data_IF_231841528033
#
_entry.id   IF_231841528033
#
_cell.length_a   1.000
_cell.length_b   1.000
_cell.length_c   1.000
_cell.angle_alpha   90.00
_cell.angle_beta   90.00
_cell.angle_gamma   90.00
#
_symmetry.space_group_name_H-M   'P 1'
#
loop_
_entity.id
_entity.type
_entity.pdbx_description
1 polymer ?
#
# COMPACT_ATOMS: atom_id res chain seq x y z
N UNK A 1 -3.34 -15.94 -17.54
CA UNK A 1 -4.26 -15.04 -18.67
C UNK A 1 -4.70 -13.65 -17.58
N UNK A 2 -5.08 -13.41 -16.23
CA UNK A 2 -4.88 -12.89 -15.48
C UNK A 2 -3.77 -11.74 -15.75
N UNK A 3 -2.84 -12.26 -15.06
CA UNK A 3 -1.40 -11.13 -15.33
C UNK A 3 -1.28 -10.61 -16.55
N UNK A 4 -1.14 -11.18 -17.83
CA UNK A 4 -0.83 -10.50 -19.28
C UNK A 4 -2.10 -9.62 -19.45
N UNK A 5 -3.33 -9.78 -18.78
CA UNK A 5 -4.33 -8.98 -18.77
C UNK A 5 -4.79 -7.75 -18.06
N UNK A 6 -3.87 -7.63 -16.84
CA UNK A 6 -3.80 -6.94 -16.00
C UNK A 6 -2.36 -5.68 -16.64
N UNK A 7 -1.62 -6.47 -17.18
CA UNK A 7 0.05 -5.88 -17.32
C UNK A 7 -1.15 -4.84 -19.14
N UNK A 8 -1.61 -5.56 -19.65
CA UNK A 8 -1.98 -4.60 -20.66
C UNK A 8 -3.33 -3.84 -20.29
N UNK A 9 -3.66 -3.92 -19.29
CA UNK A 9 -4.63 -2.80 -19.55
C UNK A 9 -3.91 -1.79 -18.29
N UNK A 10 -2.82 -2.00 -17.37
CA UNK A 10 -1.87 -0.92 -17.21
C UNK A 10 -1.57 0.32 -18.33
N UNK A 11 -0.81 -0.66 -19.55
CA UNK A 11 0.37 -0.26 -20.55
C UNK A 11 -1.06 0.47 -21.34
N UNK A 12 -2.03 0.42 -21.48
CA UNK A 12 -3.20 0.89 -22.70
C UNK A 12 -3.12 2.60 -21.64
N UNK A 13 -3.68 2.24 -20.21
CA UNK A 13 -3.90 3.49 -19.21
C UNK A 13 -2.80 4.23 -19.44
N UNK A 14 -1.29 3.77 -19.74
CA UNK A 14 -0.32 4.75 -19.63
C UNK A 14 -0.28 5.62 -21.35
N UNK A 15 -0.27 4.95 -21.83
CA UNK A 15 -0.47 4.95 -23.62
C UNK A 15 -1.47 6.09 -24.13
N UNK A 16 -2.87 6.06 -23.46
CA UNK A 16 -3.73 6.78 -23.87
C UNK A 16 -3.28 8.46 -22.72
N UNK A 17 -2.96 8.05 -21.80
CA UNK A 17 -2.88 9.58 -21.09
C UNK A 17 -1.89 10.03 -21.84
N UNK A 18 -0.20 9.17 -22.41
CA UNK A 18 0.96 9.78 -23.28
C UNK A 18 -0.07 10.74 -24.29
N UNK A 19 -0.59 9.99 -24.69
CA UNK A 19 -1.13 10.44 -26.87
C UNK A 19 -1.73 11.91 -25.88
N UNK A 20 -2.95 11.33 -24.96
CA UNK A 20 -3.93 12.64 -24.83
C UNK A 20 -3.17 13.80 -24.68
N UNK A 21 -2.24 14.05 -23.66
CA UNK A 21 -1.68 15.09 -23.22
C UNK A 21 -0.53 15.61 -24.32
N UNK A 22 0.64 14.49 -24.65
CA UNK A 22 1.55 15.09 -25.62
C UNK A 22 0.92 15.54 -27.38
N UNK A 23 0.16 14.22 -27.94
CA UNK A 23 -0.55 14.62 -29.36
C UNK A 23 -1.97 15.69 -29.44
N UNK A 24 -2.51 15.18 -28.26
CA UNK A 24 -4.10 15.53 -28.14
C UNK A 24 -3.91 17.07 -27.58
N UNK A 25 -3.10 17.61 -27.07
CA UNK A 25 -2.95 18.74 -26.17
C UNK A 25 -3.90 19.01 -25.05
N UNK A 26 -4.52 18.03 -24.77
CA UNK A 26 -5.48 17.65 -23.83
C UNK A 26 -5.77 17.79 -22.19
N UNK A 27 -4.64 19.07 -22.16
CA UNK A 27 -4.58 19.50 -20.63
C UNK A 27 -5.08 19.71 -19.62
N UNK A 28 -6.02 20.62 -20.16
CA UNK A 28 -7.33 20.64 -19.28
C UNK A 28 -8.25 19.29 -18.84
N UNK A 29 -7.91 18.22 -19.40
CA UNK A 29 -9.16 17.32 -18.93
C UNK A 29 -8.03 15.91 -18.26
N UNK A 30 -6.94 15.89 -18.63
CA UNK A 30 -5.57 15.26 -17.87
C UNK A 30 -5.35 15.88 -16.18
N UNK A 31 -5.15 17.23 -16.06
CA UNK A 31 -4.61 18.00 -15.49
C UNK A 31 -6.00 18.26 -14.63
N UNK A 32 -6.95 18.62 -14.74
CA UNK A 32 -8.09 19.06 -13.96
C UNK A 32 -9.33 17.89 -13.34
N UNK A 33 -9.70 17.52 -15.14
CA UNK A 33 -11.34 16.73 -15.20
C UNK A 33 -10.95 15.52 -14.49
N UNK A 34 -10.32 14.52 -15.19
CA UNK A 34 -9.58 13.05 -14.68
C UNK A 34 -9.34 13.42 -12.90
N UNK A 35 -8.72 14.08 -12.66
CA UNK A 35 -8.40 13.90 -10.54
C UNK A 35 -9.67 13.74 -10.28
N UNK A 36 -10.13 15.39 -10.32
CA UNK A 36 -11.68 15.44 -9.99
C UNK A 36 -13.03 14.39 -9.74
N UNK A 37 -13.01 13.86 -10.79
CA UNK A 37 -13.78 12.92 -11.19
C UNK A 37 -12.80 11.20 -10.42
N UNK A 38 -11.71 11.54 -9.78
CA UNK A 38 -10.51 9.91 -9.75
C UNK A 38 -11.26 10.75 -7.70
N UNK A 39 -11.26 11.58 -7.63
CA UNK A 39 -11.58 11.88 -6.01
C UNK A 39 -12.86 11.68 -5.29
N UNK A 40 -13.59 11.91 -6.26
CA UNK A 40 -15.17 11.64 -6.35
C UNK A 40 -15.51 10.31 -6.76
N UNK A 41 -15.00 9.64 -7.44
CA UNK A 41 -15.28 8.38 -7.55
C UNK A 41 -14.88 7.93 -6.23
N UNK A 42 -13.36 7.49 -5.81
CA UNK A 42 -12.89 7.42 -4.79
C UNK A 42 -13.59 7.76 -3.40
N UNK A 43 -14.38 8.47 -3.16
CA UNK A 43 -14.94 9.06 -1.68
C UNK A 43 -16.28 8.42 -1.86
N UNK A 44 -17.10 8.88 -3.17
CA UNK A 44 -18.30 8.05 -3.00
C UNK A 44 -18.45 6.37 -2.91
N UNK A 45 -17.54 5.59 -3.73
CA UNK A 45 -17.21 4.48 -3.55
C UNK A 45 -17.22 3.83 -2.21
N UNK A 46 -15.83 4.72 -1.26
CA UNK A 46 -15.90 3.88 -0.19
C UNK A 46 -16.76 4.03 0.98
N UNK A 47 -17.96 5.27 0.61
CA UNK A 47 -18.88 5.53 1.29
C UNK A 47 -19.85 4.44 0.99
N UNK A 48 -20.15 3.95 -0.03
CA UNK A 48 -20.89 3.05 -0.50
C UNK A 48 -20.47 2.03 -0.35
N UNK A 49 -19.47 1.50 0.19
CA UNK A 49 -19.14 0.36 0.37
C UNK A 49 -19.08 0.13 2.15
N UNK A 50 -18.89 1.08 2.74
CA UNK A 50 -18.95 1.41 4.07
C UNK A 50 -20.67 1.00 4.34
N UNK A 51 -21.25 1.72 3.48
CA UNK A 51 -22.52 1.51 4.08
C UNK A 51 -23.48 0.14 3.67
N UNK A 52 -22.85 -1.01 2.58
CA UNK A 52 -23.09 -2.12 2.43
C UNK A 52 -22.68 -3.02 3.36
N UNK A 53 -21.37 -2.70 3.71
CA UNK A 53 -20.93 -2.94 5.19
C UNK A 53 -21.76 -3.24 6.37
N UNK A 54 -22.33 -1.77 6.63
CA UNK A 54 -22.64 -1.42 7.89
C UNK A 54 -24.36 -2.16 7.71
N UNK A 55 -24.44 -2.09 6.57
CA UNK A 55 -26.06 -2.90 6.29
C UNK A 55 -25.98 -4.80 6.24
N UNK A 56 -24.80 -5.15 6.33
CA UNK A 56 -24.81 -6.38 6.32
C UNK A 56 -24.76 -6.83 7.13
N UNK A 57 -26.50 -7.84 7.27
CA UNK A 57 -26.85 -8.62 8.64
C UNK A 57 -25.53 -9.62 9.62
N UNK A 58 -25.19 -9.17 10.47
CA UNK A 58 -24.47 -10.18 11.67
C UNK A 58 -25.07 -10.70 12.98
N UNK A 59 -25.74 -11.78 12.23
CA UNK A 59 -26.61 -12.99 13.30
C UNK A 59 -26.30 -13.27 14.51
N UNK A 60 -24.74 -13.64 14.28
CA UNK A 60 -23.81 -13.51 15.89
C UNK A 60 -22.60 -12.65 15.62
N UNK A 61 -22.29 -12.09 17.10
CA UNK A 61 -21.35 -11.74 17.17
C UNK A 61 -20.11 -13.02 17.63
N UNK A 62 -19.88 -13.26 17.01
CA UNK A 62 -18.69 -14.44 16.64
C UNK A 62 -17.03 -14.22 16.97
N UNK A 63 -16.32 -13.35 18.04
CA UNK A 63 -15.20 -12.47 18.18
C UNK A 63 -14.17 -13.79 17.92
N UNK A 64 -13.60 -13.77 17.27
CA UNK A 64 -12.49 -14.95 16.36
C UNK A 64 -11.52 -14.71 17.46
N UNK A 65 -11.33 -15.00 18.96
CA UNK A 65 -10.00 -14.80 19.97
C UNK A 65 -8.68 -15.98 19.23
N UNK A 66 -7.86 -15.28 19.43
CA UNK A 66 -6.56 -16.30 19.37
C UNK A 66 -5.74 -16.34 20.99
N UNK A 67 -5.27 -17.97 21.10
CA UNK A 67 -4.98 -18.13 22.52
C UNK A 67 -5.90 -18.03 23.71
N UNK A 68 -5.29 -18.03 24.74
CA UNK A 68 -5.75 -18.60 26.02
C UNK A 68 -6.90 -17.07 26.61
N UNK A 69 -7.91 -17.73 26.73
CA UNK A 69 -8.64 -16.36 27.63
C UNK A 69 -9.28 -16.64 28.96
N UNK A 70 -9.36 -14.96 29.69
CA UNK A 70 -9.65 -15.05 31.14
C UNK A 70 -10.47 -16.12 31.76
N UNK A 71 -11.40 -16.75 30.65
CA UNK A 71 -12.25 -17.71 31.77
C UNK A 71 -12.06 -18.84 33.12
N UNK A 72 -10.52 -18.93 32.58
CA UNK A 72 -9.83 -19.90 33.66
C UNK A 72 -8.52 -19.35 34.05
N UNK A 73 -8.69 -19.11 35.53
CA UNK A 73 -8.00 -18.81 36.15
C UNK A 73 -6.65 -19.53 36.38
N UNK A 74 -6.25 -20.62 36.55
CA UNK A 74 -4.86 -21.51 36.16
C UNK A 74 -4.39 -21.63 34.96
N UNK A 75 -4.82 -20.72 34.14
CA UNK A 75 -4.04 -20.57 32.80
C UNK A 75 -3.74 -19.33 32.41
N UNK A 76 -2.51 -19.58 32.21
CA UNK A 76 -1.86 -17.71 31.69
C UNK A 76 -3.11 -17.04 31.09
N UNK A 77 -3.38 -16.42 30.63
CA UNK A 77 -4.30 -15.61 29.66
C UNK A 77 -3.17 -15.09 29.13
N UNK A 78 -3.87 -14.80 27.55
CA UNK A 78 -3.00 -14.41 26.02
C UNK A 78 -3.37 -12.84 26.38
N UNK A 79 -3.45 -11.66 27.02
CA UNK A 79 -3.76 -10.54 27.18
C UNK A 79 -3.79 -9.94 25.69
N UNK A 80 -2.74 -10.07 24.44
CA UNK A 80 -2.87 -8.89 23.71
C UNK A 80 -3.64 -10.23 22.67
N UNK A 81 -3.95 -11.42 22.40
CA UNK A 81 -4.65 -12.50 21.61
C UNK A 81 -6.22 -12.46 21.97
N UNK A 82 -6.44 -12.65 23.45
CA UNK A 82 -7.65 -12.34 23.76
C UNK A 82 -8.13 -11.00 24.69
N UNK A 83 -7.50 -10.27 24.54
CA UNK A 83 -7.92 -8.55 25.25
C UNK A 83 -9.33 -9.01 26.06
N UNK A 84 -8.88 -8.70 27.18
CA UNK A 84 -10.30 -8.68 28.11
C UNK A 84 -10.20 -7.20 28.65
N UNK A 85 -9.70 -5.89 28.28
CA UNK A 85 -9.35 -4.98 28.58
C UNK A 85 -9.00 -3.67 27.92
N UNK A 86 -9.63 -2.96 27.48
CA UNK A 86 -9.64 -1.90 26.20
C UNK A 86 -8.48 -1.63 26.35
N UNK A 87 -7.00 -1.37 26.90
CA UNK A 87 -5.89 -1.22 26.77
C UNK A 87 -5.30 -2.65 25.92
N UNK A 88 -5.93 -4.05 26.40
CA UNK A 88 -5.13 -4.70 25.39
C UNK A 88 -5.71 -4.96 23.99
N UNK A 89 -7.07 -4.40 24.02
CA UNK A 89 -7.68 -4.36 22.50
C UNK A 89 -7.02 -3.42 21.38
N UNK A 90 -6.24 -1.59 22.33
CA UNK A 90 -5.62 -0.82 21.74
C UNK A 90 -4.49 -1.67 21.29
N UNK A 91 -3.67 -2.33 22.09
CA UNK A 91 -3.03 -3.09 22.16
C UNK A 91 -2.75 -3.68 21.06
N UNK A 92 -3.27 -4.47 20.58
CA UNK A 92 -3.79 -5.60 19.99
C UNK A 92 -3.57 -5.07 18.64
N UNK A 93 -4.70 -4.14 18.17
CA UNK A 93 -4.83 -2.93 17.05
C UNK A 93 -3.60 -2.29 16.74
N UNK A 94 -2.56 -1.90 17.05
CA UNK A 94 -1.28 -1.25 16.85
C UNK A 94 -0.66 -2.37 16.35
N UNK A 95 -0.56 -3.03 17.33
CA UNK A 95 0.57 -4.34 16.68
C UNK A 95 -0.03 -4.94 15.22
N UNK A 96 -1.45 -4.90 15.36
CA UNK A 96 -1.88 -5.53 13.85
C UNK A 96 -1.82 -4.88 12.95
N UNK A 97 -1.90 -3.40 12.89
CA UNK A 97 -2.00 -2.02 11.72
C UNK A 97 -0.72 -2.37 11.72
N UNK A 98 0.80 -2.15 12.74
CA UNK A 98 1.66 -1.71 12.26
C UNK A 98 3.06 -2.69 11.70
N UNK A 99 2.28 -3.77 12.36
CA UNK A 99 3.45 -4.82 12.79
C UNK A 99 3.01 -6.22 12.06
N UNK A 100 1.63 -6.40 11.38
CA UNK A 100 1.12 -7.42 11.42
C UNK A 100 1.45 -8.76 12.13
N UNK A 101 1.31 -8.37 13.31
CA UNK A 101 1.37 -9.62 14.29
C UNK A 101 1.21 -11.27 14.16
N UNK A 102 -0.06 -11.00 13.49
CA UNK A 102 -0.89 -12.28 13.11
C UNK A 102 -0.13 -13.05 11.82
N UNK A 103 0.13 -12.15 11.06
CA UNK A 103 1.06 -12.28 9.58
C UNK A 103 2.47 -13.19 10.23
N UNK A 104 2.84 -12.63 11.31
CA UNK A 104 3.98 -13.17 11.86
C UNK A 104 4.19 -14.82 12.19
N UNK A 105 2.99 -15.17 12.73
CA UNK A 105 2.89 -15.81 13.62
C UNK A 105 2.09 -17.30 13.03
N UNK A 106 1.64 -16.64 11.49
CA UNK A 106 1.17 -17.21 10.36
C UNK A 106 1.93 -18.64 10.24
N UNK A 107 2.13 -19.83 10.69
CA UNK A 107 2.88 -21.07 10.78
C UNK A 107 2.13 -22.39 9.40
N UNK A 108 2.40 -22.18 8.47
CA UNK A 108 1.86 -23.47 7.82
C UNK A 108 2.49 -24.48 7.63
N UNK A 109 1.59 -25.57 7.98
CA UNK A 109 1.84 -26.73 7.65
C UNK A 109 1.88 -27.59 6.20
N UNK A 110 3.02 -27.95 6.22
CA UNK A 110 3.13 -28.37 4.58
C UNK A 110 3.65 -30.32 4.64
N UNK A 111 3.21 -31.10 4.10
CA UNK A 111 3.74 -32.15 3.94
C UNK A 111 4.58 -31.84 2.88
N UNK A 112 6.22 -32.68 3.07
CA UNK A 112 7.43 -32.44 2.43
C UNK A 112 8.22 -34.09 2.96
N UNK A 113 8.26 -34.41 0.99
CA UNK A 113 9.00 -36.32 0.97
C UNK A 113 8.49 -37.26 2.26
N UNK A 114 7.02 -37.07 1.70
CA UNK A 114 6.24 -38.72 2.50
C UNK A 114 5.50 -37.80 3.68
N UNK A 115 5.31 -38.58 4.68
CA UNK A 115 4.31 -38.55 6.07
C UNK A 115 4.67 -37.57 6.52
N UNK A 116 5.90 -36.77 6.35
CA UNK A 116 6.29 -36.09 7.81
C UNK A 116 5.55 -34.12 7.10
N UNK A 117 4.67 -34.33 8.27
CA UNK A 117 4.15 -32.65 8.29
C UNK A 117 5.49 -31.67 8.57
N UNK A 118 5.76 -30.32 7.93
CA UNK A 118 7.11 -29.59 8.01
C UNK A 118 6.13 -28.14 8.74
N UNK A 119 6.44 -27.72 9.41
CA UNK A 119 6.09 -26.13 10.18
C UNK A 119 6.26 -25.01 9.29
N UNK A 120 6.08 -24.77 7.61
CA UNK A 120 6.97 -23.19 7.88
C UNK A 120 6.44 -22.10 7.84
N UNK A 121 6.99 -20.83 8.47
CA UNK A 121 7.08 -19.53 9.15
C UNK A 121 6.97 -18.78 7.72
N UNK A 122 5.92 -18.10 7.75
CA UNK A 122 6.06 -17.20 6.93
C UNK A 122 6.73 -15.88 7.03
N UNK A 123 7.53 -15.93 7.50
CA UNK A 123 8.34 -14.54 8.07
C UNK A 123 9.16 -13.68 6.62
N UNK A 124 9.13 -14.53 5.79
CA UNK A 124 9.68 -13.67 4.72
C UNK A 124 8.18 -12.89 3.78
N UNK A 125 7.14 -13.67 3.64
CA UNK A 125 5.50 -12.62 3.60
C UNK A 125 5.61 -11.66 4.54
N UNK A 126 5.82 -11.89 5.85
CA UNK A 126 5.36 -10.42 7.25
C UNK A 126 6.73 -9.68 6.98
N UNK A 127 8.40 -10.10 6.12
CA UNK A 127 8.74 -8.90 6.10
C UNK A 127 8.68 -8.09 4.79
N UNK A 128 8.47 -8.83 3.87
CA UNK A 128 8.28 -8.13 2.77
C UNK A 128 7.15 -7.27 2.27
N UNK A 129 6.22 -8.06 2.87
CA UNK A 129 4.55 -7.05 3.31
C UNK A 129 4.51 -5.52 4.37
N UNK A 130 5.37 -5.70 5.30
CA UNK A 130 6.10 -5.04 6.22
C UNK A 130 7.15 -3.90 5.35
N UNK A 131 7.77 -4.70 4.85
CA UNK A 131 8.47 -3.35 3.95
C UNK A 131 7.87 -2.46 3.40
N UNK A 132 6.76 -3.30 2.02
CA UNK A 132 6.17 -2.62 1.34
C UNK A 132 5.14 -1.49 1.84
N UNK A 133 4.48 -2.25 3.57
CA UNK A 133 3.39 -0.56 4.24
C UNK A 133 4.25 0.17 4.40
N UNK A 134 5.30 -0.03 5.15
CA UNK A 134 6.14 1.30 5.89
C UNK A 134 6.35 2.17 4.97
N UNK A 135 7.58 1.36 3.71
CA UNK A 135 8.11 2.33 2.43
C UNK A 135 6.54 3.30 1.92
N UNK A 136 5.36 2.53 1.29
CA UNK A 136 4.45 2.91 0.97
C UNK A 136 3.95 4.75 2.08
N UNK A 137 3.70 4.02 3.48
CA UNK A 137 3.31 5.38 4.25
C UNK A 137 4.34 6.15 4.35
N UNK A 138 5.80 5.83 4.68
CA UNK A 138 6.75 7.03 4.70
C UNK A 138 7.01 8.09 3.39
N UNK A 139 6.34 7.21 1.94
CA UNK A 139 6.40 7.93 0.57
C UNK A 139 4.91 8.56 0.88
N UNK A 140 4.08 8.48 1.11
CA UNK A 140 2.71 9.03 1.59
C UNK A 140 3.01 10.09 2.20
N UNK A 141 3.36 10.03 3.24
CA UNK A 141 4.06 11.20 4.31
C UNK A 141 4.67 11.96 3.83
N UNK A 142 6.04 12.04 2.74
CA UNK A 142 6.38 12.72 2.03
C UNK A 142 6.22 13.68 1.13
N UNK A 143 4.48 13.11 0.48
CA UNK A 143 4.09 13.72 -0.78
C UNK A 143 3.13 14.59 -0.39
N UNK A 144 3.17 15.01 1.02
CA UNK A 144 2.32 16.40 1.78
C UNK A 144 3.03 17.27 1.19
N UNK A 145 4.76 17.21 0.68
CA UNK A 145 5.06 18.44 0.47
C UNK A 145 4.83 18.92 -0.59
N UNK A 146 3.63 18.23 -1.55
CA UNK A 146 3.60 18.91 -2.66
C UNK A 146 1.67 19.66 -2.50
N UNK A 147 1.54 19.32 -1.70
CA UNK A 147 -0.02 19.68 -1.20
C UNK A 147 -0.40 20.67 -0.06
N UNK A 148 0.60 21.09 0.41
CA UNK A 148 0.74 22.37 1.59
C UNK A 148 2.02 23.29 0.78
N UNK A 149 1.44 24.45 1.57
CA UNK A 149 2.69 25.91 1.76
C UNK A 149 2.13 26.29 2.82
N UNK A 150 2.46 26.68 4.37
CA UNK A 150 3.91 26.22 4.11
C UNK A 150 3.95 24.92 4.73
N UNK A 151 5.02 24.10 4.18
CA UNK A 151 5.13 22.82 4.55
C UNK A 151 5.16 21.44 5.88
N UNK A 152 4.58 21.14 6.02
CA UNK A 152 4.56 20.52 7.78
C UNK A 152 5.31 19.97 8.17
N UNK A 153 6.07 20.28 9.62
CA UNK A 153 7.20 19.86 10.22
C UNK A 153 7.11 18.37 10.22
N UNK A 154 6.50 17.49 10.29
CA UNK A 154 6.85 16.11 10.17
C UNK A 154 7.46 15.93 8.74
N UNK A 155 7.50 16.40 7.62
CA UNK A 155 7.80 16.04 6.41
C UNK A 155 9.18 16.37 6.39
N UNK A 156 9.69 17.34 6.24
CA UNK A 156 11.90 17.56 7.00
C UNK A 156 12.38 16.46 7.65
N UNK A 157 11.41 16.48 8.81
CA UNK A 157 11.71 15.26 9.85
C UNK A 157 12.27 13.61 9.25
N UNK A 158 11.18 13.58 8.56
CA UNK A 158 10.74 12.33 7.88
C UNK A 158 11.92 11.87 6.49
N UNK A 159 12.27 13.17 6.01
CA UNK A 159 12.72 13.17 4.67
C UNK A 159 14.41 12.89 5.53
N UNK A 160 14.51 13.67 6.18
CA UNK A 160 16.06 13.18 6.98
C UNK A 160 16.37 11.86 7.54
N UNK A 161 15.39 11.28 7.80
CA UNK A 161 15.50 10.33 8.46
C UNK A 161 15.60 9.04 7.32
N UNK A 162 14.88 9.32 6.21
CA UNK A 162 14.67 8.33 5.21
C UNK A 162 16.45 8.24 4.17
N UNK A 163 16.76 9.68 3.88
CA UNK A 163 17.89 10.21 3.19
C UNK A 163 18.72 9.87 4.57
N UNK A 164 19.17 9.31 5.70
CA UNK A 164 20.15 9.42 6.78
C UNK A 164 21.45 9.25 5.89
N UNK A 165 21.50 8.18 4.67
CA UNK A 165 22.64 7.48 3.94
C UNK A 165 23.10 8.24 3.39
N UNK A 166 22.77 9.56 2.75
CA UNK A 166 23.39 10.59 2.36
C UNK A 166 23.65 10.30 0.79
N UNK A 167 23.57 9.13 0.30
CA UNK A 167 24.29 8.35 -0.98
C UNK A 167 23.63 9.34 -1.65
N UNK A 168 24.54 9.51 -3.29
CA UNK A 168 24.90 10.06 -4.36
C UNK A 168 23.61 11.78 -3.88
N UNK A 169 23.65 12.74 -5.32
CA UNK A 169 23.45 13.74 -5.31
C UNK A 169 22.01 13.81 -6.38
N UNK A 170 20.93 14.12 -6.37
CA UNK A 170 20.28 14.43 -5.26
C UNK A 170 20.32 13.12 -4.23
N UNK A 171 19.57 13.12 -2.93
CA UNK A 171 20.28 11.73 -2.18
C UNK A 171 19.15 10.77 -2.38
N UNK A 172 19.60 9.33 -2.42
CA UNK A 172 18.76 8.54 -2.26
C UNK A 172 17.92 7.97 -1.33
N UNK A 173 16.64 8.16 -1.15
CA UNK A 173 15.95 7.84 -0.03
C UNK A 173 16.10 6.15 -0.24
N UNK A 174 15.84 5.57 1.22
CA UNK A 174 16.04 4.22 1.56
C UNK A 174 14.74 3.53 1.23
N UNK A 175 13.65 4.05 1.16
CA UNK A 175 11.96 4.21 0.81
C UNK A 175 12.12 3.75 -0.32
N UNK A 176 12.42 4.34 -1.19
CA UNK A 176 12.62 4.11 -2.84
C UNK A 176 13.00 2.86 -3.39
N UNK A 177 13.99 2.52 -2.81
CA UNK A 177 14.60 1.38 -3.34
C UNK A 177 13.86 -0.01 -2.68
N UNK A 178 13.27 0.30 -1.05
CA UNK A 178 12.92 -0.89 -0.27
C UNK A 178 11.41 -1.17 -1.18
N UNK A 179 10.50 0.09 -1.35
CA UNK A 179 9.46 -0.48 -2.12
C UNK A 179 9.48 -0.86 -3.40
N UNK A 180 10.34 -0.90 -4.25
CA UNK A 180 10.97 -1.52 -5.91
C UNK A 180 11.03 -3.18 -5.19
N UNK A 181 11.85 -3.31 -4.27
CA UNK A 181 12.32 -4.37 -3.84
C UNK A 181 10.86 -5.40 -3.19
N UNK A 182 10.27 -4.79 -2.30
CA UNK A 182 9.20 -5.36 -1.94
C UNK A 182 8.25 -6.07 -2.23
N UNK A 183 7.51 -4.47 -3.33
CA UNK A 183 6.78 -4.95 -4.41
C UNK A 183 7.04 -6.14 -5.49
N UNK A 184 8.32 -6.14 -6.21
CA UNK A 184 9.01 -7.31 -6.66
C UNK A 184 8.66 -9.02 -5.99
N UNK A 185 9.46 -8.62 -4.51
CA UNK A 185 9.09 -9.92 -3.91
C UNK A 185 7.73 -10.34 -3.70
N UNK A 186 6.93 -9.25 -3.94
CA UNK A 186 5.45 -9.71 -3.19
C UNK A 186 4.82 -10.79 -4.34
N UNK A 187 4.97 -9.35 -5.87
CA UNK A 187 4.85 -10.15 -7.11
C UNK A 187 5.34 -11.36 -7.23
N UNK A 188 6.57 -11.18 -7.45
CA UNK A 188 7.09 -12.82 -7.72
C UNK A 188 6.59 -14.15 -6.89
N UNK A 189 6.62 -13.53 -5.19
CA UNK A 189 5.96 -14.77 -5.19
C UNK A 189 4.56 -14.91 -5.33
N UNK A 190 3.58 -14.65 -6.16
CA UNK A 190 2.09 -14.35 -5.98
C UNK A 190 2.26 -15.42 -7.30
N UNK A 191 3.66 -15.22 -8.49
CA UNK A 191 3.82 -15.83 -9.89
C UNK A 191 4.10 -16.93 -9.11
N UNK A 192 5.65 -17.41 -8.67
CA UNK A 192 6.27 -18.74 -7.99
C UNK A 192 5.47 -19.29 -7.23
N UNK A 193 4.42 -19.44 -6.49
CA UNK A 193 3.73 -20.25 -5.45
C UNK A 193 2.23 -20.67 -6.37
N UNK A 194 2.24 -22.13 -7.14
CA UNK A 194 0.98 -22.64 -7.95
C UNK A 194 -0.13 -22.26 -7.34
N UNK A 195 -0.30 -22.10 -6.04
CA UNK A 195 -1.39 -21.94 -5.05
C UNK A 195 -1.95 -20.72 -5.30
N UNK A 196 -1.19 -20.02 -4.85
CA UNK A 196 -1.16 -18.46 -4.63
C UNK A 196 -2.03 -18.20 -6.51
N UNK A 197 -0.91 -18.58 -7.70
CA UNK A 197 -1.19 -17.99 -9.20
C UNK A 197 -2.79 -18.36 -9.66
N UNK A 198 -3.25 -19.90 -8.93
CA UNK A 198 -4.65 -20.04 -9.14
C UNK A 198 -5.78 -19.49 -8.75
N UNK A 199 -5.10 -18.96 -7.28
CA UNK A 199 -6.34 -17.72 -6.84
C UNK A 199 -6.54 -16.58 -7.07
N UNK A 200 -5.39 -16.22 -7.45
CA UNK A 200 -5.08 -14.56 -8.24
C UNK A 200 -6.12 -14.09 -9.41
N UNK A 201 -6.87 -13.18 -9.10
CA UNK A 201 -7.79 -12.66 -10.02
C UNK A 201 -6.59 -11.11 -11.17
N UNK A 202 -7.25 -11.06 -11.95
CA UNK A 202 -6.81 -9.70 -12.52
C UNK A 202 -6.92 -8.14 -11.70
N UNK A 203 -7.62 -8.43 -10.85
CA UNK A 203 -7.98 -7.08 -9.48
C UNK A 203 -6.56 -7.80 -8.80
N UNK A 204 -6.17 -8.35 -8.27
CA UNK A 204 -4.48 -8.66 -7.60
C UNK A 204 -3.50 -8.24 -8.01
N UNK A 205 -3.55 -8.46 -9.55
CA UNK A 205 -1.99 -7.95 -10.42
C UNK A 205 -2.04 -6.70 -11.07
N UNK A 206 -3.59 -6.09 -10.72
CA UNK A 206 -3.47 -4.93 -11.62
C UNK A 206 -2.77 -3.40 -10.50
N UNK A 207 -3.04 -3.74 -9.12
CA UNK A 207 -2.80 -2.74 -8.15
C UNK A 207 -1.16 -2.97 -7.89
N UNK A 208 -0.50 -4.24 -8.04
CA UNK A 208 1.00 -4.70 -8.18
C UNK A 208 1.67 -3.95 -8.83
N UNK A 209 1.40 -3.96 -10.09
CA UNK A 209 1.64 -3.59 -11.51
C UNK A 209 1.69 -1.84 -11.54
N UNK A 210 0.33 -1.54 -11.09
CA UNK A 210 0.21 0.14 -10.93
C UNK A 210 1.11 0.74 -9.92
N UNK A 211 1.79 0.02 -8.69
CA UNK A 211 2.21 1.02 -7.35
C UNK A 211 3.65 0.41 -8.17
N UNK A 212 3.89 -0.44 -8.59
CA UNK A 212 4.89 -0.51 -9.27
C UNK A 212 5.52 0.34 -10.03
N UNK A 213 4.86 0.83 -11.34
CA UNK A 213 5.12 1.79 -12.01
C UNK A 213 5.36 2.72 -11.69
N UNK A 214 4.38 3.22 -10.71
CA UNK A 214 4.39 4.78 -9.83
C UNK A 214 5.59 5.24 -9.10
N UNK A 215 6.27 3.82 -8.30
CA UNK A 215 7.11 3.99 -7.86
C UNK A 215 8.22 3.70 -8.81
N UNK A 216 8.56 3.27 -9.53
CA UNK A 216 9.39 3.65 -10.66
C UNK A 216 9.65 5.26 -11.59
N UNK A 217 8.42 4.90 -12.03
CA UNK A 217 8.39 6.05 -12.71
C UNK A 217 8.52 7.48 -11.67
N UNK A 218 8.22 7.08 -10.41
CA UNK A 218 8.69 8.48 -9.33
C UNK A 218 10.52 8.97 -9.28
N UNK A 219 11.05 7.46 -9.12
CA UNK A 219 12.08 7.46 -9.22
C UNK A 219 12.80 7.93 -9.92
N UNK A 220 12.53 7.61 -11.58
CA UNK A 220 13.26 8.02 -12.98
C UNK A 220 13.22 9.55 -12.53
N UNK A 221 11.87 10.41 -11.95
CA UNK A 221 11.63 11.76 -12.65
C UNK A 221 12.58 12.18 -11.50
N UNK A 222 12.49 11.59 -10.45
CA UNK A 222 13.48 12.51 -9.07
C UNK A 222 14.91 12.30 -10.01
N UNK A 223 15.63 11.24 -10.25
CA UNK A 223 17.42 11.05 -10.65
C UNK A 223 17.61 11.21 -12.37
N UNK A 224 16.85 10.99 -12.81
CA UNK A 224 16.99 11.20 -14.27
C UNK A 224 16.86 12.09 -15.44
N UNK A 225 15.17 12.29 -15.67
CA UNK A 225 14.30 12.50 -16.70
C UNK A 225 14.46 14.45 -15.70
N UNK A 226 13.64 14.69 -14.36
CA UNK A 226 13.67 15.67 -13.67
C UNK A 226 12.23 16.51 -14.14
N UNK A 227 11.50 17.20 -12.95
CA UNK A 227 10.09 17.48 -13.89
C UNK A 227 10.31 18.99 -12.90
N UNK A 228 9.06 20.19 -13.58
CA UNK A 228 9.04 20.98 -12.93
C UNK A 228 8.26 21.15 -11.65
N UNK A 229 9.07 20.76 -10.22
CA UNK A 229 8.26 20.65 -9.14
C UNK A 229 7.11 21.82 -8.43
N UNK A 230 7.57 22.62 -9.29
CA UNK A 230 7.00 24.26 -8.66
C UNK A 230 5.61 24.11 -9.47
N UNK A 231 5.67 23.66 -10.26
CA UNK A 231 3.91 23.84 -11.34
C UNK A 231 3.08 22.38 -11.56
N UNK A 232 3.94 21.40 -10.84
CA UNK A 232 3.22 20.28 -10.48
C UNK A 232 2.85 20.82 -8.87
N UNK A 233 3.49 21.23 -7.94
CA UNK A 233 2.80 21.99 -6.83
C UNK A 233 2.06 23.17 -7.22
N UNK A 234 1.75 23.71 -8.25
CA UNK A 234 0.74 24.92 -7.80
C UNK A 234 -0.31 23.96 -8.90
N UNK A 235 -0.74 23.14 -9.86
CA UNK A 235 -1.61 22.20 -10.20
C UNK A 235 -2.42 21.70 -8.74
N UNK A 236 -1.64 20.79 -7.75
CA UNK A 236 -1.84 20.61 -6.89
C UNK A 236 -2.51 21.18 -5.85
N UNK A 237 -2.13 21.91 -5.21
CA UNK A 237 -2.49 23.09 -4.59
C UNK A 237 -3.65 23.86 -5.23
N UNK A 238 -4.15 24.39 -6.42
CA UNK A 238 -4.99 24.91 -7.44
C UNK A 238 -6.20 24.08 -6.93
N UNK A 239 -6.22 22.51 -7.56
CA UNK A 239 -7.03 21.41 -7.37
C UNK A 239 -7.42 21.27 -6.01
N UNK A 240 -6.96 21.64 -4.86
CA UNK A 240 -7.73 21.56 -3.56
C UNK A 240 -8.06 22.79 -3.01
N UNK A 241 -7.72 23.96 -3.70
CA UNK A 241 -8.36 25.12 -3.77
C UNK A 241 -9.47 25.50 -4.08
N UNK A 242 -10.03 24.27 -5.23
CA UNK A 242 -10.76 25.04 -6.49
C UNK A 242 -10.23 25.88 -6.93
N UNK A 243 -8.64 26.21 -7.93
CA UNK A 243 -8.58 27.20 -8.51
C UNK A 243 -7.74 26.76 -9.57
N UNK A 244 -8.23 25.59 -9.92
CA UNK A 244 -7.59 24.69 -11.34
C UNK A 244 -6.57 25.65 -11.95
N UNK A 245 -4.96 25.42 -12.23
CA UNK A 245 -4.12 26.42 -13.32
C UNK A 245 -3.36 24.55 -13.73
N UNK A 246 -3.43 24.96 -15.35
CA UNK A 246 -2.99 23.84 -15.95
C UNK A 246 -1.80 24.47 -17.02
#
# INVERSE_FOLDING_TARGET
MNILFSLFALLVIIVLAIIGVEVANLHFIFGVIIPYVAIATFLIGIILQVIKWAKSPVPFRIPTVAGQQKSLPWIKNSRLESPHTTLGVIGRMILEVFLFRSLFRNTKAELKNGPTLVYGSSKYLWLGALAFHWSFLIIFLRHFRYFTEPVPVFVPFIQNLDGFFQIGVPIIYLTDVVIVVALSFLFLRRIIDPKLRYFSLASDYFPLFLLLSIAITGILMRYFTKVDIVGIKELAMGLFSFQPVV
#
